data_IF_137502283287
#
_entry.id   IF_137502283287
#
_cell.length_a   1.000
_cell.length_b   1.000
_cell.length_c   1.000
_cell.angle_alpha   90.00
_cell.angle_beta   90.00
_cell.angle_gamma   90.00
#
_symmetry.space_group_name_H-M   'P 1'
#
loop_
_entity.id
_entity.type
_entity.pdbx_description
1 polymer ?
#
# COMPACT_ATOMS: atom_id res chain seq x y z
N UNK A 1 9.84 -19.41 -2.80
CA UNK A 1 10.72 -17.93 -2.34
C UNK A 1 9.70 -16.67 -2.64
N UNK A 2 9.27 -15.83 -1.74
CA UNK A 2 8.80 -14.25 -2.05
C UNK A 2 9.99 -13.24 -2.56
N UNK A 3 9.78 -12.14 -2.47
CA UNK A 3 10.37 -11.22 -2.23
C UNK A 3 10.98 -10.77 -1.14
N UNK A 4 10.41 -11.05 -0.25
CA UNK A 4 11.10 -11.01 1.42
C UNK A 4 11.55 -12.26 2.19
N UNK A 5 11.15 -13.32 0.96
CA UNK A 5 12.17 -14.47 1.99
C UNK A 5 12.82 -15.86 1.18
N UNK A 6 13.59 -16.21 1.32
CA UNK A 6 14.17 -17.24 0.59
C UNK A 6 13.25 -18.08 0.91
N UNK A 7 13.95 -19.63 -0.04
CA UNK A 7 13.21 -20.73 -0.17
C UNK A 7 13.13 -21.26 0.91
N UNK A 8 13.88 -21.02 2.39
CA UNK A 8 13.81 -21.81 3.88
C UNK A 8 12.08 -20.74 4.07
N UNK A 9 11.78 -20.00 3.42
CA UNK A 9 11.00 -19.38 4.42
C UNK A 9 11.51 -17.81 5.57
N UNK A 10 12.83 -18.04 5.71
CA UNK A 10 13.69 -16.85 6.22
C UNK A 10 13.57 -15.61 5.16
N UNK A 11 13.78 -14.61 6.02
CA UNK A 11 13.79 -13.04 5.52
C UNK A 11 14.86 -12.60 4.97
N UNK A 12 14.72 -11.96 3.85
CA UNK A 12 16.02 -11.43 3.71
C UNK A 12 16.66 -10.23 4.81
N UNK A 13 17.90 -9.95 4.36
CA UNK A 13 18.01 -8.51 5.08
C UNK A 13 18.34 -7.37 4.40
N UNK A 14 18.04 -7.24 3.29
CA UNK A 14 17.82 -6.39 2.52
C UNK A 14 17.24 -6.93 0.91
N UNK A 15 16.48 -5.79 0.41
CA UNK A 15 15.39 -5.93 -0.87
C UNK A 15 16.06 -5.36 -1.97
N UNK A 16 16.42 -5.64 -3.20
CA UNK A 16 16.83 -5.11 -4.49
C UNK A 16 16.13 -3.18 -4.25
N UNK A 17 17.09 -2.29 -4.69
CA UNK A 17 16.37 -1.28 -4.59
C UNK A 17 15.14 -0.88 -6.02
N UNK A 18 15.77 -1.55 -7.31
CA UNK A 18 14.86 -1.69 -7.96
C UNK A 18 13.59 -1.89 -7.79
N UNK A 19 13.60 -3.13 -6.99
CA UNK A 19 11.90 -3.57 -6.91
C UNK A 19 11.08 -2.55 -6.18
N UNK A 20 11.46 -1.58 -5.72
CA UNK A 20 10.64 -0.31 -4.60
C UNK A 20 10.87 0.87 -5.57
N UNK A 21 11.54 1.09 -6.54
CA UNK A 21 11.33 2.49 -7.09
C UNK A 21 13.04 2.42 -8.14
N UNK A 22 12.59 3.39 -9.28
CA UNK A 22 13.52 3.96 -9.86
C UNK A 22 14.29 4.90 -9.97
N UNK A 23 13.68 6.27 -8.87
CA UNK A 23 14.45 6.73 -8.29
C UNK A 23 14.65 6.80 -6.92
N UNK A 24 15.68 7.92 -6.63
CA UNK A 24 16.66 7.82 -4.82
C UNK A 24 15.99 9.12 -4.41
N UNK A 25 15.59 9.49 -3.19
CA UNK A 25 15.97 10.60 -2.26
C UNK A 25 16.37 9.91 -1.46
N UNK A 26 17.82 11.43 -1.50
CA UNK A 26 18.46 10.96 -0.10
C UNK A 26 18.07 11.61 1.25
N UNK A 27 17.11 11.69 1.27
CA UNK A 27 15.86 12.15 2.72
C UNK A 27 15.67 11.19 3.44
N UNK A 28 15.99 11.33 4.76
CA UNK A 28 15.00 10.21 5.22
C UNK A 28 13.30 9.85 5.30
N UNK A 29 13.12 8.81 5.17
CA UNK A 29 11.68 8.06 4.96
C UNK A 29 10.74 8.87 6.61
N UNK A 30 9.72 8.25 6.72
CA UNK A 30 9.06 8.47 7.73
C UNK A 30 9.57 7.59 9.01
N UNK A 31 9.35 7.57 9.96
CA UNK A 31 10.01 6.77 11.48
C UNK A 31 9.35 5.38 11.17
N UNK A 32 8.15 5.40 10.85
CA UNK A 32 6.89 4.02 10.58
C UNK A 32 7.27 3.22 9.26
N UNK A 33 7.75 4.19 8.30
CA UNK A 33 8.42 3.53 7.06
C UNK A 33 9.62 1.73 7.34
N UNK A 34 8.93 0.80 6.69
CA UNK A 34 9.56 -0.21 7.39
C UNK A 34 11.22 -0.29 6.71
N UNK A 35 11.23 0.12 5.54
CA UNK A 35 13.01 0.54 4.74
C UNK A 35 13.99 1.80 4.96
N UNK A 36 14.94 1.45 5.00
CA UNK A 36 15.87 2.62 5.57
C UNK A 36 15.94 3.73 4.84
N UNK A 37 15.92 3.31 3.36
CA UNK A 37 15.94 4.70 2.05
C UNK A 37 14.99 4.62 1.39
N UNK A 38 14.84 5.91 0.57
CA UNK A 38 13.54 6.31 -0.19
C UNK A 38 13.86 5.82 -1.26
N UNK A 39 13.09 5.22 -2.10
CA UNK A 39 13.22 4.66 -3.86
C UNK A 39 11.54 4.43 -3.77
N UNK A 40 11.31 5.45 -4.81
CA UNK A 40 10.02 5.51 -5.62
C UNK A 40 10.16 5.88 -6.66
N UNK A 41 8.56 5.49 -7.60
CA UNK A 41 8.34 5.54 -8.84
C UNK A 41 7.92 6.64 -9.35
N UNK A 42 6.97 7.59 -8.90
CA UNK A 42 5.84 9.11 -8.90
C UNK A 42 6.20 9.95 -7.39
N UNK A 43 5.90 11.03 -7.98
CA UNK A 43 6.22 12.17 -6.87
C UNK A 43 5.39 11.86 -5.24
N UNK A 44 4.01 11.13 -6.23
CA UNK A 44 3.18 10.92 -4.40
C UNK A 44 3.43 9.54 -4.14
N UNK A 45 3.88 8.91 -4.46
CA UNK A 45 4.42 7.49 -3.18
C UNK A 45 6.00 8.17 -2.71
N UNK A 46 7.18 9.04 -3.33
CA UNK A 46 7.79 9.72 -2.56
C UNK A 46 7.38 10.50 -1.87
N UNK A 47 6.34 11.16 -2.07
CA UNK A 47 5.71 12.35 -0.59
C UNK A 47 5.12 11.30 0.64
N UNK A 48 4.32 10.43 -0.14
CA UNK A 48 3.83 9.27 1.56
C UNK A 48 4.96 8.27 1.84
N UNK A 49 5.99 7.95 1.25
CA UNK A 49 7.42 7.42 1.92
C UNK A 49 7.74 8.25 3.60
N UNK A 50 7.82 9.94 2.95
CA UNK A 50 8.45 11.01 4.05
C UNK A 50 7.35 11.17 5.08
N UNK A 51 6.13 11.00 4.73
CA UNK A 51 5.10 11.33 5.46
C UNK A 51 4.62 10.55 6.91
N UNK A 52 4.77 11.19 7.88
CA UNK A 52 4.77 10.27 9.66
C UNK A 52 2.88 10.61 9.82
N UNK A 53 2.62 9.89 10.14
CA UNK A 53 0.98 9.72 10.46
C UNK A 53 0.72 9.21 12.07
N UNK A 54 0.21 10.04 12.37
CA UNK A 54 -0.39 9.21 13.82
C UNK A 54 -1.58 8.11 13.84
N UNK A 55 -0.71 7.27 14.37
CA UNK A 55 -1.99 6.35 14.50
C UNK A 55 -1.45 4.70 13.46
N UNK A 56 0.12 5.45 12.69
CA UNK A 56 0.23 4.04 12.36
C UNK A 56 1.29 3.13 12.93
N UNK A 57 1.41 2.34 12.98
CA UNK A 57 2.45 1.48 13.34
C UNK A 57 3.67 0.74 12.59
N UNK A 58 3.32 0.75 11.10
CA UNK A 58 4.74 0.39 10.23
C UNK A 58 3.54 0.58 8.91
N UNK A 59 4.14 1.27 8.24
CA UNK A 59 3.64 1.35 6.62
C UNK A 59 5.59 0.48 5.59
N UNK A 60 4.93 0.14 4.54
CA UNK A 60 5.55 -0.05 3.24
C UNK A 60 5.32 0.44 1.61
N UNK A 61 6.39 0.92 1.35
CA UNK A 61 5.73 0.47 -0.17
C UNK A 61 5.88 -1.23 -0.47
N UNK A 62 5.30 -1.32 -1.36
CA UNK A 62 4.82 -3.34 -1.73
C UNK A 62 5.71 -3.65 -3.02
N UNK A 63 6.97 -4.14 -2.44
CA UNK A 63 7.44 -4.20 -3.64
C UNK A 63 7.05 -4.57 -4.91
N UNK A 64 7.90 -4.64 -6.35
CA UNK A 64 7.04 -4.84 -7.32
C UNK A 64 6.53 -6.57 -8.11
N UNK A 65 5.77 -6.62 -7.93
CA UNK A 65 5.57 -8.33 -8.19
C UNK A 65 5.15 -8.83 -6.82
N UNK A 66 5.45 -8.57 -5.74
CA UNK A 66 5.15 -9.24 -4.33
C UNK A 66 3.59 -10.05 -4.68
N UNK A 67 2.89 -8.68 -4.86
CA UNK A 67 1.48 -9.02 -4.49
C UNK A 67 0.85 -9.00 -5.86
N UNK A 68 0.49 -10.02 -6.75
CA UNK A 68 -0.71 -10.02 -7.97
C UNK A 68 -2.03 -10.23 -7.82
N UNK A 69 -2.64 -9.28 -7.77
CA UNK A 69 -3.80 -9.26 -8.03
C UNK A 69 -4.49 -9.59 -10.01
N UNK A 70 -5.14 -10.90 -10.29
CA UNK A 70 -5.21 -10.89 -11.48
C UNK A 70 -6.70 -10.76 -11.58
N UNK A 71 -6.54 -9.94 -12.91
CA UNK A 71 -7.83 -9.16 -13.47
C UNK A 71 -8.40 -9.99 -14.88
N UNK A 72 -9.64 -9.41 -14.72
CA UNK A 72 -10.60 -9.82 -16.37
C UNK A 72 -9.71 -9.22 -17.49
N UNK A 73 -10.03 -10.28 -18.23
CA UNK A 73 -9.35 -9.94 -19.48
C UNK A 73 -7.99 -10.25 -19.85
N UNK A 74 -7.06 -11.06 -18.45
CA UNK A 74 -5.71 -11.51 -18.65
C UNK A 74 -4.78 -9.99 -17.53
N UNK A 75 -3.57 -10.39 -17.37
CA UNK A 75 -2.29 -9.80 -16.58
C UNK A 75 -3.02 -9.63 -15.33
N UNK A 76 -2.19 -9.31 -14.59
CA UNK A 76 -2.11 -8.95 -13.14
C UNK A 76 -2.05 -7.43 -12.92
N UNK A 77 -2.44 -7.26 -11.41
CA UNK A 77 -2.20 -5.62 -10.64
C UNK A 77 -1.74 -5.65 -9.69
N UNK A 78 -0.54 -5.16 -9.21
CA UNK A 78 -0.10 -5.21 -8.59
C UNK A 78 0.03 -3.03 -7.42
N UNK A 79 -0.53 -3.32 -5.99
CA UNK A 79 -0.88 -2.44 -5.60
C UNK A 79 0.49 -1.82 -4.87
N UNK A 80 0.36 -0.40 -4.64
CA UNK A 80 1.87 0.15 -4.30
C UNK A 80 1.87 0.16 -2.62
N UNK A 81 1.23 0.28 -1.62
CA UNK A 81 1.58 0.60 -0.17
C UNK A 81 0.62 -0.35 0.47
N UNK A 82 1.49 -1.02 1.51
CA UNK A 82 0.32 -1.27 3.05
C UNK A 82 1.09 -0.52 4.11
N UNK A 83 -0.42 -0.05 5.07
CA UNK A 83 -0.54 0.35 6.01
C UNK A 83 -0.57 -0.31 7.34
N UNK A 84 -0.24 -0.78 8.48
CA UNK A 84 -0.66 -1.06 9.37
C UNK A 84 -1.20 -0.51 10.98
N UNK A 85 -2.38 -0.65 11.07
CA UNK A 85 -3.15 0.74 12.05
C UNK A 85 -3.47 -0.16 13.27
N UNK A 86 -3.11 0.18 14.13
CA UNK A 86 -3.85 -0.43 15.13
C UNK A 86 -4.74 0.43 16.20
N UNK A 87 -5.74 -0.64 16.98
CA UNK A 87 -6.67 0.50 17.93
C UNK A 87 -6.41 0.77 19.02
N UNK A 88 -7.02 1.84 19.23
CA UNK A 88 -6.47 1.75 20.84
C UNK A 88 -6.71 0.78 22.08
N UNK A 89 -7.78 -0.48 21.56
CA UNK A 89 -7.76 -1.74 22.79
C UNK A 89 -6.62 -2.19 22.69
N UNK A 90 -5.42 -2.40 21.49
CA UNK A 90 -4.35 -3.33 21.03
C UNK A 90 -5.27 -4.48 20.44
N UNK A 91 -5.90 -5.24 20.41
CA UNK A 91 -6.61 -5.83 19.70
C UNK A 91 -6.77 -5.94 18.45
N UNK A 92 -7.36 -4.88 17.98
CA UNK A 92 -7.23 -5.02 16.44
C UNK A 92 -6.68 -4.23 15.95
N UNK A 93 -6.37 -4.24 14.64
CA UNK A 93 -5.62 -4.29 13.62
C UNK A 93 -6.09 -4.15 12.33
N UNK A 94 -6.11 -3.04 11.80
CA UNK A 94 -6.66 -2.46 9.65
C UNK A 94 -5.31 -2.30 9.55
N UNK A 95 -5.45 -3.31 8.10
CA UNK A 95 -3.95 -3.46 7.39
C UNK A 95 -5.09 -2.99 6.11
N UNK A 96 -4.81 -1.39 5.59
CA UNK A 96 -5.22 -0.95 4.84
C UNK A 96 -4.15 -0.87 3.61
N UNK A 97 -4.14 -1.12 1.74
CA UNK A 97 -3.82 -1.53 1.14
C UNK A 97 -4.05 -0.20 0.48
N UNK A 98 -2.77 0.61 -0.38
CA UNK A 98 -2.95 1.45 -1.23
C UNK A 98 -2.54 1.47 -2.18
N UNK A 99 -3.25 1.98 -3.69
CA UNK A 99 -2.57 1.99 -4.92
C UNK A 99 -3.07 3.43 -5.30
N UNK A 100 -1.57 4.11 -5.79
CA UNK A 100 -1.44 5.35 -6.03
C UNK A 100 -1.79 5.84 -7.27
N UNK A 101 -2.15 6.57 -7.45
CA UNK A 101 -2.43 7.25 -8.92
C UNK A 101 -2.35 8.35 -8.97
N UNK A 102 -0.93 8.89 -9.93
CA UNK A 102 -0.79 10.53 -10.18
C UNK A 102 -1.36 10.94 -11.24
N UNK A 103 -2.43 11.08 -10.96
CA UNK A 103 -3.89 11.46 -11.82
C UNK A 103 -5.02 11.37 -11.34
N UNK A 104 -6.08 12.54 -11.70
CA UNK A 104 -7.06 12.77 -10.61
C UNK A 104 -8.32 11.79 -11.62
N UNK A 105 -9.15 11.36 -10.16
CA UNK A 105 -10.50 10.27 -11.14
C UNK A 105 -11.02 10.33 -12.06
N UNK A 106 -10.97 11.67 -12.50
CA UNK A 106 -11.89 11.57 -13.42
C UNK A 106 -10.83 11.41 -14.86
N UNK A 107 -9.63 11.21 -14.64
CA UNK A 107 -8.92 11.07 -15.71
C UNK A 107 -8.14 9.69 -16.09
N UNK A 108 -9.14 8.32 -15.28
CA UNK A 108 -8.97 7.25 -15.33
C UNK A 108 -9.15 6.49 -16.56
N UNK A 109 -8.89 5.56 -17.33
CA UNK A 109 -9.66 4.53 -18.38
C UNK A 109 -9.98 3.92 -17.72
N UNK A 110 -11.26 3.32 -18.40
CA UNK A 110 -11.85 2.17 -17.89
C UNK A 110 -11.24 1.06 -17.64
N UNK A 111 -10.15 0.39 -17.91
CA UNK A 111 -9.10 -0.76 -17.63
C UNK A 111 -8.86 -0.37 -16.32
N UNK A 112 -8.14 0.80 -15.92
CA UNK A 112 -7.84 0.64 -14.86
C UNK A 112 -8.94 0.95 -13.83
N UNK A 113 -9.96 1.49 -13.92
CA UNK A 113 -11.50 1.54 -13.32
C UNK A 113 -11.72 0.21 -12.84
N UNK A 114 -11.77 -1.06 -13.75
CA UNK A 114 -11.75 -2.26 -13.76
C UNK A 114 -10.82 -2.93 -12.51
N UNK A 115 -9.74 -2.57 -12.61
CA UNK A 115 -8.50 -3.02 -12.00
C UNK A 115 -8.73 -3.22 -10.50
N UNK A 116 -9.03 -1.83 -10.11
CA UNK A 116 -9.53 -1.37 -8.78
C UNK A 116 -10.89 -2.01 -8.56
N UNK A 117 -11.86 -1.99 -9.31
CA UNK A 117 -12.73 -2.86 -8.87
C UNK A 117 -12.76 -3.94 -8.07
N UNK A 118 -11.56 -4.93 -9.17
CA UNK A 118 -11.07 -6.29 -8.53
C UNK A 118 -10.31 -6.43 -7.65
N UNK A 119 -9.52 -5.10 -7.44
CA UNK A 119 -8.45 -5.30 -6.47
C UNK A 119 -9.41 -5.13 -4.73
N UNK A 120 -10.13 -4.53 -4.71
CA UNK A 120 -11.68 -4.10 -4.36
C UNK A 120 -12.51 -5.22 -4.04
N UNK A 121 -12.83 -6.17 -5.21
CA UNK A 121 -13.34 -7.24 -4.50
C UNK A 121 -12.91 -8.40 -4.01
N UNK A 122 -11.76 -8.65 -4.36
CA UNK A 122 -10.50 -9.40 -3.59
C UNK A 122 -9.83 -9.30 -2.23
N UNK A 123 -9.55 -7.92 -2.14
CA UNK A 123 -9.83 -8.02 -0.39
C UNK A 123 -10.56 -7.75 0.27
N UNK A 124 -11.83 -7.57 0.14
CA UNK A 124 -13.19 -7.62 0.57
C UNK A 124 -13.39 -9.39 0.67
N UNK A 125 -13.15 -10.18 -0.24
CA UNK A 125 -13.36 -11.84 0.01
C UNK A 125 -11.97 -12.31 0.72
N UNK A 126 -10.67 -11.77 1.12
CA UNK A 126 -10.15 -12.12 1.95
C UNK A 126 -10.24 -12.03 3.60
N UNK A 127 -10.68 -11.15 3.71
CA UNK A 127 -11.70 -11.42 5.33
C UNK A 127 -11.57 -12.69 5.85
N UNK A 128 -10.39 -12.99 6.48
CA UNK A 128 -10.24 -13.88 7.52
C UNK A 128 -9.44 -13.90 8.81
N UNK A 129 -10.20 -13.42 9.83
CA UNK A 129 -9.48 -13.24 11.14
C UNK A 129 -8.76 -11.86 11.06
N UNK A 130 -8.76 -11.38 10.42
CA UNK A 130 -8.18 -9.65 10.18
C UNK A 130 -8.47 -9.07 9.17
N UNK A 131 -8.96 -7.28 9.48
CA UNK A 131 -9.39 -6.71 8.61
C UNK A 131 -8.01 -6.34 7.66
N UNK A 132 -8.70 -6.29 6.55
CA UNK A 132 -7.78 -5.65 5.11
C UNK A 132 -8.59 -4.84 4.37
N UNK A 133 -8.42 -3.30 3.81
CA UNK A 133 -9.17 -2.86 3.39
C UNK A 133 -8.21 -2.48 2.30
N UNK A 134 -9.22 -2.14 0.61
CA UNK A 134 -8.26 -1.73 0.06
C UNK A 134 -8.68 -0.34 -0.40
N UNK A 135 -7.86 0.66 -0.49
CA UNK A 135 -8.26 2.21 -0.94
C UNK A 135 -7.39 2.83 -2.03
N UNK A 136 -7.91 3.60 -3.21
CA UNK A 136 -6.79 4.64 -4.21
C UNK A 136 -6.70 5.76 -3.86
N UNK A 137 -5.64 6.42 -3.76
CA UNK A 137 -5.19 7.45 -3.62
C UNK A 137 -4.73 8.28 -5.01
N UNK A 138 -5.73 9.08 -5.43
CA UNK A 138 -5.62 10.31 -6.41
C UNK A 138 -4.24 11.45 -6.23
N UNK A 139 -3.79 12.26 -7.34
CA UNK A 139 -2.87 13.05 -6.80
C UNK A 139 -3.53 14.33 -6.05
N UNK A 140 -4.56 14.27 -6.10
CA UNK A 140 -5.42 15.74 -5.20
C UNK A 140 -5.58 15.41 -3.67
N UNK A 141 -5.39 13.87 -3.36
CA UNK A 141 -5.76 13.42 -2.04
C UNK A 141 -4.51 13.15 -1.48
N UNK A 142 -4.61 13.35 -0.04
CA UNK A 142 -3.52 13.20 1.24
C UNK A 142 -3.53 11.81 1.69
N UNK A 143 -2.41 11.38 1.65
CA UNK A 143 -2.53 9.75 2.63
C UNK A 143 -2.67 9.91 4.02
N UNK A 144 -2.92 11.35 4.84
CA UNK A 144 -3.42 11.15 5.84
C UNK A 144 -5.24 11.20 6.08
N UNK A 145 -5.47 11.88 5.04
CA UNK A 145 -7.27 12.08 5.16
C UNK A 145 -7.93 10.55 4.85
N UNK A 146 -6.60 9.91 4.18
CA UNK A 146 -7.68 8.55 3.52
C UNK A 146 -7.57 7.64 4.72
N UNK A 147 -6.49 7.42 5.33
CA UNK A 147 -6.16 6.61 6.57
C UNK A 147 -7.26 7.15 7.34
N UNK A 148 -7.41 8.31 8.15
CA UNK A 148 -8.34 8.88 8.99
C UNK A 148 -9.75 8.59 8.92
N UNK A 149 -10.49 8.40 7.59
CA UNK A 149 -11.35 8.06 7.10
C UNK A 149 -11.71 6.67 7.22
N UNK A 150 -10.58 6.04 6.67
CA UNK A 150 -10.94 4.27 6.79
C UNK A 150 -10.84 4.10 8.02
N UNK A 151 -9.81 4.91 9.42
CA UNK A 151 -10.46 4.36 10.80
C UNK A 151 -11.53 5.24 11.23
N UNK A 152 -12.11 6.12 10.68
CA UNK A 152 -13.69 5.96 11.15
C UNK A 152 -14.75 5.44 11.10
N UNK A 153 -14.15 5.00 9.68
CA UNK A 153 -15.49 3.97 9.26
C UNK A 153 -15.18 2.67 9.92
N UNK A 154 -14.27 2.19 10.06
CA UNK A 154 -13.78 0.84 10.94
C UNK A 154 -14.74 0.81 12.42
N UNK A 155 -14.14 2.57 12.91
CA UNK A 155 -14.49 2.10 14.32
C UNK A 155 -16.18 1.89 14.56
N UNK A 156 -17.00 2.55 13.52
CA UNK A 156 -18.47 2.78 13.62
C UNK A 156 -18.79 1.14 13.29
N UNK A 157 -18.45 0.62 12.85
CA UNK A 157 -18.96 -0.56 12.72
C UNK A 157 -18.64 -2.02 13.93
#
# INVERSE_FOLDING_TARGET
PTVFTDDSGKPYKSIPAHNLGVHFDESKPADQYLFEEVFFDSPLEQENIKKSITGVTVFTKIPKNSIRIPVAGGGTYSPDFAYVIEYYDGQKQLNLIIETKDKEKRALFNDEKQKIKHAQKLFISLKQGFEVRFETQFNNAQIKEILQQAIRETVVD
#
